data_IF_978197735940
#
_entry.id   IF_978197735940
#
_cell.length_a   1.000
_cell.length_b   1.000
_cell.length_c   1.000
_cell.angle_alpha   90.00
_cell.angle_beta   90.00
_cell.angle_gamma   90.00
#
_symmetry.space_group_name_H-M   'P 1'
#
loop_
_entity.id
_entity.type
_entity.pdbx_description
1 polymer ?
#
# COMPACT_ATOMS: atom_id res chain seq x y z
N UNK A 1 58.68 2.99 27.73
CA UNK A 1 57.83 3.71 28.38
C UNK A 1 56.92 4.22 27.73
N UNK A 2 55.44 3.55 28.26
CA UNK A 2 54.41 3.51 28.13
C UNK A 2 53.70 4.79 28.61
N UNK A 3 53.23 5.09 27.13
CA UNK A 3 51.97 6.24 26.64
C UNK A 3 50.89 5.71 26.49
N UNK A 4 49.67 5.29 27.69
CA UNK A 4 48.44 5.48 27.47
C UNK A 4 47.82 6.77 27.78
N UNK A 5 47.22 7.12 26.44
CA UNK A 5 46.24 8.44 26.47
C UNK A 5 45.93 8.89 25.24
N UNK A 6 44.50 8.73 25.20
CA UNK A 6 43.38 9.47 25.94
C UNK A 6 42.12 8.79 24.93
N UNK A 7 41.44 8.68 26.10
CA UNK A 7 39.94 8.46 25.98
C UNK A 7 39.28 10.03 25.41
N UNK A 8 38.44 9.62 24.27
CA UNK A 8 36.89 10.52 24.47
C UNK A 8 36.77 12.08 23.99
N UNK A 9 36.02 11.98 22.70
CA UNK A 9 35.14 13.63 22.82
C UNK A 9 34.33 12.76 21.99
N UNK A 10 33.63 12.30 21.74
CA UNK A 10 32.42 11.82 21.44
C UNK A 10 31.29 13.40 21.69
N UNK A 11 31.55 14.03 20.85
CA UNK A 11 30.89 15.50 20.61
C UNK A 11 29.19 15.20 21.13
N UNK A 12 28.08 15.92 21.74
CA UNK A 12 26.64 15.23 22.05
C UNK A 12 26.38 15.52 20.71
N UNK A 13 26.51 15.82 19.50
CA UNK A 13 26.20 15.79 18.09
C UNK A 13 25.77 15.06 17.54
N UNK A 14 27.30 14.00 18.10
CA UNK A 14 27.70 12.34 17.02
C UNK A 14 26.51 11.49 17.85
N UNK A 15 26.06 11.78 18.53
CA UNK A 15 24.58 10.76 18.99
C UNK A 15 23.43 11.33 18.51
N UNK A 16 23.16 12.39 18.00
CA UNK A 16 21.81 12.81 18.01
C UNK A 16 21.69 12.39 16.10
N UNK A 17 22.53 12.29 15.15
CA UNK A 17 22.50 12.11 13.83
C UNK A 17 22.40 10.62 13.66
N UNK A 18 22.65 9.55 14.76
CA UNK A 18 22.54 8.14 14.98
C UNK A 18 21.88 7.88 15.53
N UNK A 19 20.37 8.76 15.99
CA UNK A 19 19.26 8.22 15.89
C UNK A 19 18.40 7.79 14.89
N UNK A 20 19.02 7.02 14.21
CA UNK A 20 18.20 5.88 13.64
C UNK A 20 17.67 5.19 14.58
N UNK A 21 15.89 5.06 14.53
CA UNK A 21 15.11 4.56 15.67
C UNK A 21 15.97 3.29 15.98
N UNK A 22 16.20 3.21 17.21
CA UNK A 22 16.44 2.42 18.17
C UNK A 22 14.76 0.92 18.23
N UNK A 23 15.25 -0.11 17.21
CA UNK A 23 14.61 -1.60 17.00
C UNK A 23 13.44 -1.43 18.19
N UNK A 24 12.53 -1.12 18.59
CA UNK A 24 11.55 -0.96 19.61
C UNK A 24 11.24 0.21 20.12
N UNK A 25 11.75 1.47 19.55
CA UNK A 25 11.47 2.44 20.16
C UNK A 25 9.91 2.68 19.71
N UNK A 26 9.18 3.57 20.80
CA UNK A 26 7.76 3.87 20.38
C UNK A 26 7.52 4.38 19.30
N UNK A 27 8.29 5.19 18.74
CA UNK A 27 7.67 5.88 16.99
C UNK A 27 7.98 4.40 15.92
N UNK A 28 8.90 3.54 15.94
CA UNK A 28 8.51 1.98 15.31
C UNK A 28 7.40 1.49 15.63
N UNK A 29 7.12 1.35 16.86
CA UNK A 29 5.90 0.68 16.98
C UNK A 29 4.56 1.20 16.44
N UNK A 30 4.56 3.19 16.35
CA UNK A 30 3.70 3.71 15.89
C UNK A 30 3.67 3.56 14.46
N UNK A 31 4.21 3.44 13.52
CA UNK A 31 4.77 3.49 12.45
C UNK A 31 4.31 1.69 12.16
N UNK A 32 4.87 1.02 12.32
CA UNK A 32 4.37 -0.08 12.03
C UNK A 32 2.64 -0.79 12.17
N UNK A 33 2.30 -0.08 13.43
CA UNK A 33 0.63 -0.02 13.52
C UNK A 33 0.00 0.88 12.35
N UNK A 34 0.56 2.01 12.43
CA UNK A 34 0.51 2.52 10.75
C UNK A 34 -0.02 1.76 9.59
N UNK A 35 1.32 1.52 9.30
CA UNK A 35 0.91 0.34 8.20
C UNK A 35 0.74 -0.68 8.09
N UNK A 36 0.12 -1.10 9.49
CA UNK A 36 -0.54 -2.21 9.11
C UNK A 36 -2.09 -2.13 8.87
N UNK A 37 -2.61 -1.21 9.96
CA UNK A 37 -3.82 -0.15 9.67
C UNK A 37 -4.10 0.31 8.14
N UNK A 38 -3.32 0.83 7.24
CA UNK A 38 -3.77 0.93 6.06
C UNK A 38 -3.80 -0.18 5.02
N UNK A 39 -2.76 -1.02 5.37
CA UNK A 39 -3.32 -2.67 4.61
C UNK A 39 -4.22 -3.52 5.34
N UNK A 40 -4.81 -3.00 6.46
CA UNK A 40 -6.12 -3.35 6.80
C UNK A 40 -7.06 -2.62 6.22
N UNK A 41 -7.07 -1.94 5.43
CA UNK A 41 -8.36 -0.82 5.15
C UNK A 41 -8.12 -1.56 3.72
N UNK A 42 -7.22 -1.15 3.19
CA UNK A 42 -7.37 -1.64 1.84
C UNK A 42 -7.65 -2.84 1.54
N UNK A 43 -7.55 -3.88 2.66
CA UNK A 43 -7.96 -5.82 2.50
C UNK A 43 -9.76 -5.18 2.59
N UNK A 44 -10.21 -4.32 3.46
CA UNK A 44 -11.51 -4.54 3.84
C UNK A 44 -12.22 -3.95 2.30
N UNK A 45 -11.22 -2.82 1.81
CA UNK A 45 -12.27 -2.11 0.45
C UNK A 45 -11.78 -3.27 -0.55
N UNK A 46 -10.80 -3.89 -0.77
CA UNK A 46 -10.75 -4.90 -1.90
C UNK A 46 -11.93 -6.16 -1.50
N UNK A 47 -12.21 -6.20 -0.71
CA UNK A 47 -12.76 -7.36 -0.13
C UNK A 47 -14.03 -6.68 -0.81
N UNK A 48 -14.52 -5.46 -0.22
CA UNK A 48 -16.15 -4.85 -0.98
C UNK A 48 -16.04 -4.86 -2.32
N UNK A 49 -14.67 -4.41 -3.23
CA UNK A 49 -14.58 -4.13 -4.48
C UNK A 49 -14.88 -5.65 -5.10
N UNK A 50 -14.63 -6.90 -4.72
CA UNK A 50 -15.19 -8.16 -5.05
C UNK A 50 -16.36 -8.54 -4.58
N UNK A 51 -16.93 -7.92 -3.61
CA UNK A 51 -18.51 -8.45 -3.37
C UNK A 51 -19.44 -7.71 -4.19
N UNK A 52 -19.05 -6.46 -4.71
CA UNK A 52 -19.72 -5.64 -5.60
C UNK A 52 -19.74 -6.01 -6.88
N UNK A 53 -18.83 -6.78 -7.43
CA UNK A 53 -17.96 -6.96 -8.50
C UNK A 53 -18.60 -8.37 -8.74
N UNK A 54 -18.46 -9.20 -8.43
CA UNK A 54 -18.24 -10.53 -8.20
C UNK A 54 -19.57 -11.15 -8.76
N UNK A 55 -20.64 -10.86 -8.30
CA UNK A 55 -22.30 -11.06 -8.49
C UNK A 55 -22.30 -10.97 -10.42
N UNK A 56 -21.77 -9.84 -10.53
CA UNK A 56 -21.80 -9.42 -12.36
C UNK A 56 -21.95 -10.91 -12.73
N UNK A 57 -20.41 -11.06 -12.97
CA UNK A 57 -19.80 -12.43 -13.82
C UNK A 57 -20.54 -13.95 -13.23
N UNK A 58 -21.34 -14.21 -11.94
CA UNK A 58 -21.93 -14.82 -11.28
C UNK A 58 -23.13 -14.82 -11.87
N UNK A 59 -24.11 -13.89 -12.08
CA UNK A 59 -25.14 -13.57 -12.96
C UNK A 59 -24.81 -14.17 -14.20
N UNK A 60 -23.82 -14.00 -15.14
CA UNK A 60 -23.55 -14.17 -16.26
C UNK A 60 -23.58 -15.38 -16.52
N UNK A 61 -22.78 -15.92 -15.60
CA UNK A 61 -21.99 -17.30 -15.67
C UNK A 61 -23.53 -18.35 -15.59
N UNK A 62 -24.41 -17.81 -14.67
CA UNK A 62 -25.86 -18.63 -14.62
C UNK A 62 -26.70 -18.54 -15.42
N UNK A 63 -26.52 -17.60 -16.38
CA UNK A 63 -27.38 -17.07 -17.89
C UNK A 63 -26.74 -17.74 -19.39
N UNK A 64 -25.38 -18.80 -18.75
CA UNK A 64 -24.49 -18.85 -19.83
C UNK A 64 -24.22 -18.09 -20.79
N UNK A 65 -23.84 -16.65 -20.28
CA UNK A 65 -23.32 -15.66 -20.78
C UNK A 65 -21.68 -15.27 -21.21
N UNK A 66 -20.96 -15.01 -21.84
CA UNK A 66 -19.96 -14.14 -21.80
C UNK A 66 -19.51 -13.80 -20.34
N UNK A 67 -18.40 -13.83 -19.91
CA UNK A 67 -18.20 -12.58 -19.00
C UNK A 67 -17.83 -11.38 -19.37
N UNK A 68 -18.17 -10.47 -18.59
CA UNK A 68 -17.66 -8.96 -19.30
C UNK A 68 -16.22 -8.31 -18.85
N UNK A 69 -15.63 -8.71 -19.55
CA UNK A 69 -13.89 -8.09 -18.93
C UNK A 69 -14.03 -7.54 -18.08
N UNK A 70 -14.86 -6.16 -17.91
CA UNK A 70 -14.63 -5.43 -17.08
C UNK A 70 -15.13 -5.68 -16.02
N UNK A 71 -16.09 -6.25 -15.14
CA UNK A 71 -16.16 -6.89 -14.08
C UNK A 71 -15.00 -7.61 -13.67
N UNK A 72 -14.47 -8.45 -14.44
CA UNK A 72 -13.61 -9.76 -14.10
C UNK A 72 -12.59 -8.79 -14.05
N UNK A 73 -11.74 -7.86 -14.51
CA UNK A 73 -10.77 -7.13 -14.34
C UNK A 73 -10.94 -6.38 -13.00
N UNK A 74 -11.45 -5.95 -12.32
CA UNK A 74 -12.02 -5.32 -11.32
C UNK A 74 -11.94 -6.00 -10.28
N UNK A 75 -12.63 -7.46 -10.50
CA UNK A 75 -12.51 -8.39 -9.39
C UNK A 75 -11.41 -9.26 -9.54
N UNK A 76 -10.67 -9.10 -10.13
CA UNK A 76 -9.10 -9.90 -10.43
C UNK A 76 -7.87 -9.15 -9.54
N UNK A 77 -8.44 -7.24 -9.60
CA UNK A 77 -7.45 -6.42 -9.08
C UNK A 77 -7.59 -6.21 -8.01
N UNK A 78 -8.94 -6.18 -6.98
CA UNK A 78 -10.01 -6.21 -5.70
C UNK A 78 -9.00 -7.44 -4.93
N UNK A 79 -9.12 -8.88 -5.96
CA UNK A 79 -8.42 -9.93 -5.72
C UNK A 79 -6.92 -9.98 -5.23
N UNK A 80 -6.28 -9.49 -5.85
CA UNK A 80 -4.50 -9.18 -5.67
C UNK A 80 -4.42 -8.26 -5.14
N UNK A 81 -5.27 -7.47 -4.41
CA UNK A 81 -4.99 -5.73 -3.88
C UNK A 81 -5.11 -6.90 -2.11
N UNK A 82 -6.14 -7.35 -1.88
CA UNK A 82 -6.49 -8.30 -0.86
C UNK A 82 -5.74 -9.36 -0.34
N UNK A 83 -5.22 -10.43 -1.34
CA UNK A 83 -4.48 -10.99 -1.18
C UNK A 83 -2.85 -10.12 -0.68
N UNK A 84 -2.13 -9.46 -1.37
CA UNK A 84 -1.02 -8.61 -0.85
C UNK A 84 -1.52 -7.97 -0.08
N UNK A 85 -2.26 -7.02 0.54
CA UNK A 85 -3.02 -6.53 2.08
C UNK A 85 -2.79 -7.50 3.25
N UNK A 86 -3.68 -8.82 2.99
CA UNK A 86 -3.47 -9.88 3.63
C UNK A 86 -1.74 -10.35 4.04
N UNK A 87 -0.61 -10.61 3.02
CA UNK A 87 0.17 -11.15 2.87
C UNK A 87 1.15 -10.02 3.81
N UNK A 88 0.93 -8.83 3.64
CA UNK A 88 1.89 -7.46 4.31
C UNK A 88 1.54 -7.42 5.88
N UNK A 89 0.01 -7.46 6.13
CA UNK A 89 -0.63 -7.35 7.38
C UNK A 89 0.12 -9.07 8.68
N UNK A 90 0.25 -10.03 7.90
CA UNK A 90 0.55 -11.24 8.26
C UNK A 90 2.43 -11.07 8.44
N UNK A 91 3.37 -10.53 7.69
CA UNK A 91 4.50 -10.34 7.73
C UNK A 91 5.11 -9.18 8.53
N UNK A 92 4.08 -8.38 9.11
CA UNK A 92 4.16 -7.30 9.86
C UNK A 92 4.14 -7.61 10.86
N UNK A 93 2.55 -8.47 11.53
CA UNK A 93 2.97 -9.03 12.72
C UNK A 93 3.74 -10.14 13.05
N UNK A 94 4.32 -10.80 12.39
CA UNK A 94 5.14 -11.72 12.46
C UNK A 94 6.87 -11.23 12.80
N UNK A 95 6.43 -9.54 12.48
CA UNK A 95 8.04 -9.41 12.53
C UNK A 95 9.10 -9.32 11.90
N UNK A 96 8.74 -10.67 10.40
CA UNK A 96 9.59 -11.16 9.60
C UNK A 96 10.33 -9.98 9.00
N UNK A 97 10.32 -9.08 8.89
CA UNK A 97 10.84 -7.96 7.95
C UNK A 97 12.07 -7.45 8.72
N UNK A 98 12.45 -7.54 10.01
CA UNK A 98 13.50 -7.21 10.91
C UNK A 98 14.89 -8.51 10.92
N UNK A 99 14.50 -9.55 9.81
CA UNK A 99 15.40 -10.22 9.16
C UNK A 99 15.76 -9.79 7.31
N UNK A 100 14.91 -9.26 7.37
CA UNK A 100 15.60 -8.85 5.38
C UNK A 100 16.67 -7.40 5.26
N UNK A 101 17.15 -7.16 4.73
CA UNK A 101 18.45 -6.57 4.11
C UNK A 101 17.44 -4.82 3.93
N UNK A 102 17.90 -3.79 4.84
CA UNK A 102 16.57 -2.48 4.78
C UNK A 102 16.23 -2.15 3.00
N UNK A 103 17.50 -1.86 2.50
CA UNK A 103 16.53 -0.95 1.23
C UNK A 103 16.47 -1.77 -0.33
N UNK A 104 16.29 -3.53 -0.19
CA UNK A 104 15.93 -3.82 -1.73
C UNK A 104 14.43 -4.39 -1.59
N UNK A 105 13.94 -4.26 -0.38
CA UNK A 105 12.58 -4.96 0.12
C UNK A 105 11.84 -3.34 0.00
N UNK A 106 11.95 -2.19 0.26
CA UNK A 106 11.63 -0.93 0.15
C UNK A 106 11.52 -0.79 -1.35
N UNK A 107 12.17 -1.05 -2.08
CA UNK A 107 11.75 -0.67 -3.67
C UNK A 107 10.85 -1.86 -4.30
N UNK A 108 11.23 -2.65 -3.94
CA UNK A 108 10.50 -3.51 -4.66
C UNK A 108 8.73 -3.46 -4.38
N UNK A 109 8.68 -3.26 -3.20
CA UNK A 109 6.78 -2.73 -2.67
C UNK A 109 6.96 -1.40 -2.98
N UNK A 110 7.88 -0.61 -3.20
CA UNK A 110 7.08 0.77 -3.94
C UNK A 110 6.72 0.68 -5.89
N UNK A 111 7.74 -0.78 -6.35
CA UNK A 111 7.57 -0.76 -7.88
C UNK A 111 5.81 -1.47 -7.85
N UNK A 112 5.63 -2.27 -6.63
CA UNK A 112 4.69 -3.46 -6.27
C UNK A 112 3.44 -1.84 -6.33
N UNK A 113 3.63 -1.59 -5.03
CA UNK A 113 2.48 -0.21 -4.88
C UNK A 113 2.33 0.55 -5.90
N UNK A 114 3.18 1.07 -6.86
CA UNK A 114 3.03 1.72 -8.65
C UNK A 114 1.93 1.12 -8.92
N UNK A 115 2.91 -0.45 -9.47
CA UNK A 115 1.62 -1.58 -10.42
C UNK A 115 0.55 -1.15 -9.77
N UNK A 116 -0.02 -1.88 -8.42
CA UNK A 116 -1.61 -1.42 -7.35
C UNK A 116 -2.05 -0.02 -7.91
N UNK A 117 -1.76 0.90 -7.91
CA UNK A 117 -2.16 2.37 -7.86
C UNK A 117 -2.72 2.38 -9.47
N UNK A 118 -1.39 2.02 -10.43
CA UNK A 118 -1.87 2.03 -12.00
C UNK A 118 -3.42 1.19 -12.18
N UNK A 119 -3.24 0.07 -11.84
CA UNK A 119 -4.53 -0.77 -11.69
C UNK A 119 -5.82 -0.15 -11.16
N UNK A 120 -5.68 0.51 -10.03
CA UNK A 120 -6.56 1.14 -9.45
C UNK A 120 -7.21 2.70 -10.06
N UNK A 121 -6.13 3.05 -10.77
CA UNK A 121 -6.18 4.03 -11.91
C UNK A 121 -6.94 3.30 -13.12
N UNK A 122 -6.80 2.25 -13.73
CA UNK A 122 -7.55 1.87 -14.50
C UNK A 122 -8.97 1.82 -14.29
N UNK A 123 -9.28 0.75 -13.48
CA UNK A 123 -10.30 0.97 -12.79
C UNK A 123 -11.73 1.48 -12.48
N UNK A 124 -11.00 2.23 -11.87
CA UNK A 124 -11.57 3.50 -11.29
C UNK A 124 -11.58 4.77 -12.98
N UNK A 125 -10.67 4.22 -14.21
CA UNK A 125 -11.23 5.22 -14.76
C UNK A 125 -12.30 4.85 -15.57
N UNK A 126 -12.44 2.96 -16.06
CA UNK A 126 -13.39 2.07 -16.59
C UNK A 126 -14.66 2.77 -16.49
N UNK A 127 -15.01 2.47 -14.64
CA UNK A 127 -16.07 2.97 -13.88
C UNK A 127 -16.65 4.15 -13.95
N UNK A 128 -15.61 5.02 -13.32
CA UNK A 128 -15.61 6.22 -13.94
C UNK A 128 -16.28 7.02 -14.44
N UNK A 129 -16.09 6.44 -15.87
CA UNK A 129 -16.87 7.10 -17.24
C UNK A 129 -17.74 6.46 -17.55
N UNK A 130 -18.25 5.23 -16.61
CA UNK A 130 -19.02 4.48 -17.62
C UNK A 130 -20.37 4.95 -16.31
N UNK A 131 -20.38 5.19 -15.09
CA UNK A 131 -21.24 5.34 -13.69
C UNK A 131 -21.14 6.85 -13.18
N UNK A 132 -20.46 8.06 -14.13
CA UNK A 132 -19.96 9.34 -13.50
C UNK A 132 -21.22 10.38 -13.99
N UNK A 133 -21.76 9.64 -15.47
CA UNK A 133 -22.35 10.39 -16.16
C UNK A 133 -24.06 10.11 -16.12
N UNK A 134 -23.98 8.69 -15.85
CA UNK A 134 -24.86 8.29 -15.68
C UNK A 134 -26.10 8.13 -14.68
N UNK A 135 -27.57 8.73 -15.37
CA UNK A 135 -28.74 9.29 -14.20
C UNK A 135 -29.21 7.70 -13.28
N UNK A 136 -29.47 7.71 -12.19
CA UNK A 136 -30.02 6.43 -11.62
C UNK A 136 -31.41 6.72 -11.71
N UNK A 137 -32.11 6.44 -12.74
CA UNK A 137 -33.60 6.61 -12.92
C UNK A 137 -34.44 5.22 -12.06
N UNK A 138 -34.24 4.97 -10.84
CA UNK A 138 -34.65 4.58 -9.80
C UNK A 138 -34.00 2.84 -10.26
N UNK A 139 -32.49 2.88 -10.74
CA UNK A 139 -32.31 1.64 -11.06
C UNK A 139 -31.44 1.22 -9.41
N UNK A 140 -31.40 0.88 -8.84
CA UNK A 140 -30.76 0.39 -7.90
C UNK A 140 -29.40 -0.09 -8.25
N UNK A 141 -29.05 -0.55 -9.29
CA UNK A 141 -27.44 -1.23 -10.08
C UNK A 141 -26.48 -0.06 -10.15
N UNK A 142 -27.48 0.97 -10.59
CA UNK A 142 -26.64 2.33 -10.76
C UNK A 142 -25.93 2.97 -10.02
N UNK A 143 -27.02 3.12 -8.84
CA UNK A 143 -26.94 3.80 -7.65
C UNK A 143 -25.22 2.94 -6.75
N UNK A 144 -25.44 1.45 -6.64
CA UNK A 144 -24.41 0.90 -6.19
C UNK A 144 -22.90 0.50 -6.78
N UNK A 145 -23.20 1.37 -8.27
CA UNK A 145 -21.90 1.43 -9.01
C UNK A 145 -21.37 2.32 -8.68
N UNK A 146 -21.98 3.96 -8.54
CA UNK A 146 -21.76 4.84 -8.20
C UNK A 146 -21.05 5.07 -6.86
N UNK A 147 -21.53 4.26 -5.92
CA UNK A 147 -20.96 4.19 -4.84
C UNK A 147 -19.45 3.60 -4.90
N UNK A 148 -19.58 2.31 -5.83
CA UNK A 148 -18.08 1.46 -5.92
C UNK A 148 -17.15 2.22 -6.66
N UNK A 149 -17.74 2.95 -7.42
CA UNK A 149 -16.33 4.01 -7.85
C UNK A 149 -15.56 4.54 -6.93
N UNK A 150 -16.66 5.64 -6.08
CA UNK A 150 -15.84 6.25 -5.17
C UNK A 150 -14.67 4.77 -3.65
N UNK A 151 -15.22 3.90 -4.01
CA UNK A 151 -14.33 2.74 -3.21
C UNK A 151 -13.12 2.12 -3.79
N UNK A 152 -13.46 1.92 -5.51
CA UNK A 152 -11.99 2.32 -6.51
C UNK A 152 -11.50 3.28 -6.28
N UNK A 153 -12.04 4.53 -6.37
CA UNK A 153 -11.20 5.56 -5.83
C UNK A 153 -10.29 5.82 -4.14
N UNK A 154 -11.15 5.17 -3.11
CA UNK A 154 -10.32 5.44 -2.08
C UNK A 154 -9.14 4.57 -2.32
N UNK A 155 -9.24 3.29 -2.89
CA UNK A 155 -8.17 2.51 -2.95
C UNK A 155 -7.10 3.08 -3.49
N UNK A 156 -7.39 3.97 -4.57
CA UNK A 156 -6.02 4.52 -5.33
C UNK A 156 -5.37 6.03 -4.72
N UNK A 157 -5.93 5.96 -4.03
CA UNK A 157 -5.65 6.82 -2.96
C UNK A 157 -4.74 6.50 -1.82
N UNK A 158 -5.14 5.15 -1.11
CA UNK A 158 -4.23 4.68 -0.57
C UNK A 158 -2.76 4.20 -0.94
N UNK A 159 -2.95 3.27 -2.17
CA UNK A 159 -1.85 3.25 -2.69
C UNK A 159 -0.53 4.83 -3.12
N UNK A 160 -1.09 5.53 -3.47
CA UNK A 160 -0.72 6.94 -3.27
C UNK A 160 0.00 7.43 -2.31
N UNK A 161 -0.70 7.31 -0.97
CA UNK A 161 -0.15 7.05 -0.01
C UNK A 161 1.28 6.51 0.63
N UNK A 162 0.79 4.82 0.08
CA UNK A 162 2.10 4.07 0.45
C UNK A 162 3.13 4.33 -0.64
N UNK A 163 3.11 4.54 -1.62
CA UNK A 163 4.27 5.24 -2.53
C UNK A 163 4.71 6.01 -1.75
N UNK A 164 3.73 7.45 -1.62
CA UNK A 164 4.52 8.70 -0.97
C UNK A 164 5.50 8.31 0.21
N UNK A 165 5.08 7.32 0.86
CA UNK A 165 5.84 7.06 2.30
C UNK A 165 6.91 5.97 1.85
N UNK A 166 6.93 5.52 1.04
CA UNK A 166 8.32 4.64 0.54
C UNK A 166 9.13 5.10 -0.42
N UNK A 167 9.03 6.09 -0.90
CA UNK A 167 9.63 7.22 -0.96
C UNK A 167 10.42 8.22 -0.55
N UNK A 168 9.67 8.56 0.28
CA UNK A 168 10.04 9.07 1.11
C UNK A 168 11.23 8.53 1.82
N UNK A 169 11.01 7.33 2.37
CA UNK A 169 12.17 6.49 3.27
C UNK A 169 13.49 6.26 2.13
N UNK A 170 13.14 5.96 1.07
CA UNK A 170 14.27 6.26 0.19
C UNK A 170 14.86 7.04 0.02
N UNK A 171 14.46 8.23 -0.05
CA UNK A 171 14.94 9.81 -0.33
C UNK A 171 15.86 9.83 1.67
N UNK A 172 14.92 9.56 2.37
CA UNK A 172 16.13 9.79 3.39
C UNK A 172 17.37 9.17 3.67
N UNK A 173 17.04 7.36 3.31
CA UNK A 173 18.33 6.82 3.05
C UNK A 173 19.48 7.48 2.02
N UNK A 174 18.73 7.79 1.09
CA UNK A 174 19.96 8.15 0.40
C UNK A 174 20.87 9.75 0.85
N UNK A 175 19.92 10.51 1.42
CA UNK A 175 20.68 11.34 1.95
C UNK A 175 21.65 11.10 3.00
N UNK A 176 21.33 10.12 4.30
CA UNK A 176 22.01 9.65 5.37
C UNK A 176 23.77 8.80 4.99
N UNK A 177 23.18 8.41 3.37
CA UNK A 177 24.78 7.41 2.52
C UNK A 177 25.43 8.43 2.11
N UNK A 178 25.08 9.70 1.19
CA UNK A 178 25.94 10.59 1.07
C UNK A 178 26.50 11.73 2.24
N UNK A 179 26.51 11.51 3.69
CA UNK A 179 26.59 12.18 4.74
C UNK A 179 28.37 11.27 5.48
N UNK A 180 28.80 10.34 4.88
CA UNK A 180 29.49 9.79 5.25
C UNK A 180 30.50 9.53 4.41
N UNK A 181 30.18 9.82 3.24
CA UNK A 181 31.21 9.54 2.06
C UNK A 181 32.13 10.83 2.22
N UNK A 182 32.08 11.63 2.61
CA UNK A 182 32.44 13.47 3.34
C UNK A 182 33.70 12.90 4.50
#
# INVERSE_FOLDING_TARGET
MFGFGKRSGKTSADTASYSGSQPGSSSDKLYKLYAAFIRFVQFCLALAVIGIYSPYLVHAHNQHKYYDPRWMYATLVGAATGLTALVLIIITLLNRFARMSIPIHIVFLLIWDAFMALNWVIVTGIFGVMYGKEKPEGDKGIIEMKNAVWVDLAEMLLFLITIAVAASQIHRARRSAKAYDV
#
